data_IF_578872757189
#
_entry.id   IF_578872757189
#
_cell.length_a   1.000
_cell.length_b   1.000
_cell.length_c   1.000
_cell.angle_alpha   90.00
_cell.angle_beta   90.00
_cell.angle_gamma   90.00
#
_symmetry.space_group_name_H-M   'P 1'
#
loop_
_entity.id
_entity.type
_entity.pdbx_description
1 polymer ?
#
# COMPACT_ATOMS: atom_id res chain seq x y z
N UNK A 1 -19.12 11.52 0.27
CA UNK A 1 -19.25 10.91 -0.61
C UNK A 1 -19.50 9.00 -0.91
N UNK A 2 -20.83 9.10 -1.30
CA UNK A 2 -21.22 7.38 -0.68
C UNK A 2 -20.16 6.94 -1.53
N UNK A 3 -19.31 5.81 -1.01
CA UNK A 3 -18.64 4.98 -1.82
C UNK A 3 -19.41 3.22 -1.67
N UNK A 4 -19.92 3.61 -2.95
CA UNK A 4 -20.99 1.73 -3.79
C UNK A 4 -20.16 1.68 -4.81
N UNK A 5 -20.39 0.39 -5.06
CA UNK A 5 -20.12 -0.34 -6.09
C UNK A 5 -20.77 -1.23 -6.54
N UNK A 6 -21.44 -1.32 -7.57
CA UNK A 6 -22.17 -2.78 -7.84
C UNK A 6 -23.11 -2.75 -6.87
N UNK A 7 -24.02 -2.05 -6.07
CA UNK A 7 -25.03 -2.04 -4.62
C UNK A 7 -24.05 -2.84 -3.66
N UNK A 8 -22.84 -2.98 -4.29
CA UNK A 8 -22.09 -3.11 -2.65
C UNK A 8 -21.90 -1.96 -2.07
N UNK A 9 -21.99 -1.81 -1.01
CA UNK A 9 -21.26 -0.54 0.07
C UNK A 9 -20.43 -1.15 1.02
N UNK A 10 -19.07 -0.92 0.85
CA UNK A 10 -17.91 -1.67 1.77
C UNK A 10 -18.22 -0.78 3.06
N UNK A 11 -17.78 0.08 3.13
CA UNK A 11 -17.95 0.59 5.16
C UNK A 11 -19.03 0.08 5.66
N UNK A 12 -20.24 -0.39 5.34
CA UNK A 12 -20.76 -0.95 5.74
C UNK A 12 -21.54 -2.44 5.99
N UNK A 13 -20.44 -2.98 4.92
CA UNK A 13 -20.29 -4.69 4.79
C UNK A 13 -19.15 -5.09 4.70
N UNK A 14 -17.73 -4.61 4.65
CA UNK A 14 -16.72 -5.65 4.91
C UNK A 14 -16.58 -6.63 5.99
N UNK A 15 -17.57 -6.44 6.75
CA UNK A 15 -17.15 -6.99 7.96
C UNK A 15 -17.52 -8.71 7.45
N UNK A 16 -18.23 -8.46 6.81
CA UNK A 16 -18.91 -9.55 6.49
C UNK A 16 -18.16 -10.69 5.39
N UNK A 17 -16.33 -9.85 5.12
CA UNK A 17 -15.50 -11.22 4.77
C UNK A 17 -15.16 -12.04 6.10
N UNK A 18 -15.10 -11.89 7.35
CA UNK A 18 -14.68 -12.35 7.72
C UNK A 18 -15.88 -13.90 8.45
N UNK A 19 -17.25 -13.51 7.70
CA UNK A 19 -18.11 -14.78 7.67
C UNK A 19 -17.84 -15.81 6.96
N UNK A 20 -16.61 -15.41 6.39
CA UNK A 20 -16.13 -16.45 5.22
C UNK A 20 -14.92 -17.14 5.77
N UNK A 21 -13.79 -16.32 5.62
CA UNK A 21 -12.47 -16.39 6.22
C UNK A 21 -12.30 -16.06 7.46
N UNK A 22 -12.21 -17.43 8.11
CA UNK A 22 -11.80 -17.33 9.62
C UNK A 22 -10.32 -16.62 9.73
N UNK A 23 -10.79 -15.85 10.35
CA UNK A 23 -9.29 -14.60 11.15
C UNK A 23 -8.54 -15.33 12.25
N UNK A 24 -8.99 -16.01 12.65
CA UNK A 24 -8.41 -17.25 13.71
C UNK A 24 -7.21 -18.02 12.97
N UNK A 25 -7.61 -18.34 11.74
CA UNK A 25 -6.73 -19.03 10.98
C UNK A 25 -6.07 -18.18 10.10
N UNK A 26 -6.56 -17.33 9.25
CA UNK A 26 -5.90 -16.81 8.26
C UNK A 26 -5.20 -15.86 8.29
N UNK A 27 -5.66 -14.89 9.37
CA UNK A 27 -4.85 -13.34 10.14
C UNK A 27 -2.94 -13.91 10.01
N UNK A 28 -2.72 -14.91 10.82
CA UNK A 28 -1.22 -15.14 10.82
C UNK A 28 -0.36 -14.93 9.25
N UNK A 29 -1.49 -16.36 8.53
CA UNK A 29 -0.88 -16.54 7.31
C UNK A 29 -0.66 -15.26 6.01
N UNK A 30 -1.61 -14.39 6.43
CA UNK A 30 -2.05 -12.99 5.50
C UNK A 30 -0.83 -12.05 5.76
N UNK A 31 -0.36 -12.09 7.58
CA UNK A 31 0.44 -11.43 8.10
C UNK A 31 1.92 -11.65 7.35
N UNK A 32 2.61 -12.56 7.71
CA UNK A 32 3.33 -13.89 6.90
C UNK A 32 3.84 -13.11 5.45
N UNK A 33 2.46 -13.36 4.57
CA UNK A 33 2.27 -12.83 3.10
C UNK A 33 2.71 -11.26 3.08
N UNK A 34 2.26 -11.56 3.46
CA UNK A 34 2.60 -9.09 3.76
C UNK A 34 4.10 -9.05 3.81
N UNK A 35 4.38 -9.67 4.83
CA UNK A 35 6.15 -9.27 5.53
C UNK A 35 6.78 -10.00 4.08
N UNK A 36 6.68 -11.38 3.43
CA UNK A 36 7.38 -11.44 2.82
C UNK A 36 7.34 -11.04 1.30
N UNK A 37 5.74 -10.22 1.14
CA UNK A 37 5.96 -9.13 -0.11
C UNK A 37 6.68 -8.11 0.26
N UNK A 38 6.97 -7.73 1.57
CA UNK A 38 7.93 -6.06 2.03
C UNK A 38 8.91 -6.81 2.12
N UNK A 39 9.64 -7.74 1.90
CA UNK A 39 10.80 -8.10 2.02
C UNK A 39 11.51 -8.34 0.43
N UNK A 40 10.49 -9.05 -0.30
CA UNK A 40 10.83 -9.60 -1.49
C UNK A 40 11.18 -7.29 -2.44
N UNK A 41 10.00 -6.93 -1.68
CA UNK A 41 10.18 -5.47 -2.57
C UNK A 41 11.35 -4.61 -2.22
N UNK A 42 11.65 -5.06 -0.93
CA UNK A 42 13.14 -4.32 -0.10
C UNK A 42 14.60 -4.91 -0.96
N UNK A 43 14.59 -6.70 -1.14
CA UNK A 43 15.25 -6.74 -1.66
C UNK A 43 16.00 -6.71 -2.88
N UNK A 44 14.28 -6.33 -3.86
CA UNK A 44 14.59 -5.98 -5.22
C UNK A 44 15.10 -4.51 -5.25
N UNK A 45 14.36 -3.56 -4.52
CA UNK A 45 14.57 -2.01 -4.53
C UNK A 45 16.18 -1.98 -4.09
N UNK A 46 16.86 -2.53 -2.53
CA UNK A 46 18.15 -2.42 -2.64
C UNK A 46 19.54 -2.99 -3.28
N UNK A 47 18.78 -3.92 -4.62
CA UNK A 47 19.99 -4.11 -5.22
C UNK A 47 19.99 -3.14 -6.40
N UNK A 48 19.24 -2.31 -6.69
CA UNK A 48 19.05 -1.47 -7.97
C UNK A 48 20.11 0.20 -7.50
N UNK A 49 20.52 0.45 -8.39
CA UNK A 49 21.64 1.62 -8.27
C UNK A 49 21.04 2.44 -7.79
N UNK A 50 21.61 3.44 -6.38
CA UNK A 50 21.07 4.65 -5.90
C UNK A 50 20.07 3.91 -5.31
N UNK A 51 19.49 3.10 -4.65
CA UNK A 51 18.10 3.04 -4.20
C UNK A 51 18.25 2.25 -2.67
N UNK A 52 20.12 1.97 -2.52
CA UNK A 52 20.55 1.22 -1.09
C UNK A 52 20.69 2.37 -0.19
N UNK A 53 20.89 1.51 1.26
CA UNK A 53 21.25 2.94 2.38
C UNK A 53 22.36 3.95 1.95
N UNK A 54 22.98 3.77 0.41
CA UNK A 54 23.97 5.29 0.38
C UNK A 54 23.43 5.69 -0.79
N UNK A 55 22.06 5.34 -1.29
CA UNK A 55 21.20 6.53 -2.01
C UNK A 55 21.29 7.52 -2.13
N UNK A 56 21.83 8.09 -2.99
CA UNK A 56 22.36 9.77 -2.89
C UNK A 56 20.79 10.16 -3.54
N UNK A 57 20.48 11.38 -1.90
CA UNK A 57 19.20 11.96 -2.00
C UNK A 57 18.95 12.43 -3.06
N UNK A 58 17.69 12.16 -3.33
CA UNK A 58 17.20 12.61 -4.70
C UNK A 58 16.91 14.33 -4.48
N UNK A 59 17.23 15.12 -5.41
CA UNK A 59 16.87 16.13 -5.57
C UNK A 59 15.81 16.66 -4.88
N UNK A 60 15.56 17.12 -3.79
CA UNK A 60 14.18 18.36 -3.58
C UNK A 60 13.59 18.00 -4.92
N UNK A 61 11.81 17.41 -4.76
CA UNK A 61 10.70 17.69 -5.76
C UNK A 61 10.70 19.14 -5.77
N UNK A 62 10.86 19.80 -7.01
CA UNK A 62 10.39 20.90 -7.12
C UNK A 62 8.98 21.49 -7.02
N UNK A 63 8.30 21.99 -6.36
CA UNK A 63 6.85 21.86 -6.16
C UNK A 63 6.55 23.00 -7.20
N UNK A 64 5.72 22.41 -8.26
CA UNK A 64 5.51 23.17 -9.47
C UNK A 64 4.78 24.20 -8.94
N UNK A 65 5.10 25.80 -8.75
CA UNK A 65 4.69 26.68 -8.27
C UNK A 65 3.27 25.98 -8.66
N UNK A 66 1.97 26.78 -8.34
CA UNK A 66 0.81 26.53 -8.93
C UNK A 66 0.43 28.08 -9.36
N UNK A 67 -0.20 27.56 -11.07
CA UNK A 67 -0.26 28.81 -12.33
C UNK A 67 -0.96 30.11 -11.04
N UNK A 68 0.10 31.20 -10.87
CA UNK A 68 -1.20 32.69 -10.61
C UNK A 68 -1.87 32.60 -11.13
N UNK A 69 -3.09 32.59 -10.28
CA UNK A 69 -4.66 33.32 -10.41
C UNK A 69 -4.43 34.60 -11.33
N UNK A 70 -4.72 35.14 -12.65
CA UNK A 70 -4.75 36.28 -12.84
C UNK A 70 -5.93 36.75 -12.56
#
# INVERSE_FOLDING_TARGET
MTIEFMGYKPLENDWKFWLVVNPATWLIPTLIAVAVTAILIHVVAFSLEGQGWHAKAAPAAVEAAAPAAQ
#
